data_IF_126991750948
#
_entry.id   IF_126991750948
#
_cell.length_a   1.000
_cell.length_b   1.000
_cell.length_c   1.000
_cell.angle_alpha   90.00
_cell.angle_beta   90.00
_cell.angle_gamma   90.00
#
_symmetry.space_group_name_H-M   'P 1'
#
loop_
_entity.id
_entity.type
_entity.pdbx_description
1 polymer ?
#
# COMPACT_ATOMS: atom_id res chain seq x y z
N UNK A 1 31.80 -8.09 3.64
CA UNK A 1 31.68 -9.20 3.73
C UNK A 1 30.19 -9.68 4.23
N UNK A 2 29.65 -10.25 2.64
CA UNK A 2 28.63 -11.07 3.39
C UNK A 2 28.71 -12.74 3.52
N UNK A 3 28.36 -12.38 4.99
CA UNK A 3 27.99 -14.20 5.43
C UNK A 3 26.86 -14.96 5.15
N UNK A 4 27.05 -15.42 4.53
CA UNK A 4 25.71 -16.72 4.39
C UNK A 4 25.65 -17.25 5.67
N UNK A 5 24.82 -17.27 6.60
CA UNK A 5 24.39 -17.71 7.85
C UNK A 5 23.53 -19.01 7.48
N UNK A 6 23.10 -20.25 7.87
CA UNK A 6 22.64 -21.44 7.89
C UNK A 6 21.38 -20.62 7.65
N UNK A 7 20.27 -21.73 6.96
CA UNK A 7 18.89 -21.46 6.58
C UNK A 7 18.23 -21.50 8.15
N UNK A 8 18.97 -22.11 8.81
CA UNK A 8 18.39 -21.55 10.37
C UNK A 8 17.92 -20.27 10.77
N UNK A 9 18.82 -19.81 10.14
CA UNK A 9 18.85 -17.90 10.76
C UNK A 9 17.84 -17.38 10.31
N UNK A 10 16.99 -16.98 10.92
CA UNK A 10 15.85 -15.82 10.29
C UNK A 10 16.52 -14.09 9.85
N UNK A 11 17.36 -13.61 10.83
CA UNK A 11 18.04 -12.47 10.92
C UNK A 11 19.37 -13.41 10.81
N UNK A 12 19.85 -11.90 9.68
CA UNK A 12 21.65 -12.36 9.44
C UNK A 12 22.43 -11.25 9.64
N UNK A 13 21.92 -9.60 9.93
CA UNK A 13 22.38 -9.22 10.43
C UNK A 13 21.73 -8.61 11.78
N UNK A 14 21.92 -8.24 13.15
CA UNK A 14 21.24 -7.27 13.84
C UNK A 14 22.00 -6.79 14.81
N UNK A 15 22.17 -5.03 14.85
CA UNK A 15 22.86 -4.50 15.98
C UNK A 15 22.12 -3.28 16.27
N UNK A 16 22.01 -3.93 17.63
CA UNK A 16 20.71 -2.65 18.72
C UNK A 16 20.86 -1.53 18.60
N UNK A 17 22.13 -1.34 18.45
CA UNK A 17 22.81 0.30 18.19
C UNK A 17 21.91 1.03 17.49
N UNK A 18 21.43 0.59 16.49
CA UNK A 18 20.92 1.07 15.00
C UNK A 18 19.70 0.56 14.68
N UNK A 19 18.98 0.02 15.28
CA UNK A 19 17.65 -0.63 15.48
C UNK A 19 16.56 -0.46 16.46
N UNK A 20 15.56 -0.01 15.96
CA UNK A 20 14.38 0.29 16.81
C UNK A 20 14.04 -1.26 17.46
N UNK A 21 13.97 -0.89 18.97
CA UNK A 21 13.14 -2.53 19.59
C UNK A 21 11.78 -3.15 19.09
N UNK A 22 11.29 -3.98 19.03
CA UNK A 22 10.26 -4.39 18.45
C UNK A 22 10.16 -5.75 18.06
N UNK A 23 9.00 -6.09 17.25
CA UNK A 23 8.33 -7.40 16.69
C UNK A 23 8.63 -7.25 15.11
N UNK A 24 8.28 -8.10 14.36
CA UNK A 24 8.34 -8.27 13.00
C UNK A 24 7.15 -9.25 12.79
N UNK A 25 5.63 -8.57 12.14
CA UNK A 25 5.04 -9.21 11.65
C UNK A 25 4.94 -9.52 9.98
N UNK A 26 5.20 -10.71 9.73
CA UNK A 26 5.54 -10.89 8.09
C UNK A 26 4.38 -12.02 7.60
N UNK A 27 3.92 -12.41 6.37
CA UNK A 27 3.74 -13.75 6.09
C UNK A 27 4.57 -13.85 5.01
N UNK A 28 5.12 -15.02 4.09
CA UNK A 28 5.59 -15.40 3.21
C UNK A 28 4.30 -15.46 2.24
N UNK A 29 5.17 -14.92 0.79
CA UNK A 29 4.04 -15.00 -0.28
C UNK A 29 3.66 -16.15 -0.41
N UNK A 30 2.81 -16.54 -0.69
CA UNK A 30 1.89 -17.84 -1.31
C UNK A 30 1.72 -18.57 -0.58
N UNK A 31 2.24 -18.09 0.70
CA UNK A 31 2.13 -19.15 2.26
C UNK A 31 0.79 -18.70 2.92
N UNK A 32 0.22 -19.48 4.21
CA UNK A 32 -1.02 -19.52 4.59
C UNK A 32 -0.86 -19.04 6.08
N UNK A 33 0.77 -18.75 6.44
CA UNK A 33 1.26 -18.86 8.11
C UNK A 33 1.54 -17.28 8.01
N UNK A 34 0.77 -16.19 9.42
CA UNK A 34 1.38 -14.92 9.45
C UNK A 34 2.30 -15.48 10.88
N UNK A 35 3.60 -14.73 10.60
CA UNK A 35 4.56 -14.97 11.96
C UNK A 35 4.81 -13.68 12.58
N UNK A 36 5.05 -13.77 13.66
CA UNK A 36 5.83 -12.56 14.32
C UNK A 36 6.59 -13.05 14.76
N UNK A 37 8.01 -12.44 14.74
CA UNK A 37 9.17 -12.38 15.36
C UNK A 37 10.04 -11.33 16.38
N UNK A 38 11.15 -11.73 16.57
CA UNK A 38 11.64 -10.39 17.61
C UNK A 38 12.78 -9.92 17.07
N UNK A 39 13.37 -9.38 17.30
CA UNK A 39 14.82 -8.77 16.94
C UNK A 39 15.73 -9.56 16.20
N UNK A 40 15.98 -10.82 16.83
CA UNK A 40 16.45 -11.70 17.11
C UNK A 40 16.59 -12.78 16.18
N UNK A 41 15.18 -12.86 15.53
CA UNK A 41 15.07 -13.75 14.70
C UNK A 41 13.96 -14.87 15.22
N UNK A 42 13.82 -14.98 16.88
CA UNK A 42 13.17 -15.87 17.25
C UNK A 42 11.41 -15.48 16.67
N UNK A 43 10.70 -17.15 16.73
CA UNK A 43 9.63 -16.61 16.29
C UNK A 43 9.02 -16.30 17.49
N UNK A 44 8.35 -15.58 17.94
CA UNK A 44 7.40 -15.23 19.00
C UNK A 44 5.57 -15.56 19.05
N UNK A 45 5.37 -15.97 17.60
CA UNK A 45 3.80 -16.01 17.59
C UNK A 45 3.55 -16.61 15.99
N UNK A 46 2.53 -17.46 16.02
CA UNK A 46 2.40 -17.70 14.69
C UNK A 46 0.95 -17.70 14.45
N UNK A 47 0.26 -17.61 13.48
CA UNK A 47 -1.24 -17.98 13.17
C UNK A 47 -1.20 -18.57 12.04
N UNK A 48 -2.11 -19.66 12.19
CA UNK A 48 -2.33 -20.61 10.55
C UNK A 48 -3.74 -20.03 10.01
N UNK A 49 -3.63 -19.01 8.93
CA UNK A 49 -4.60 -18.70 8.48
C UNK A 49 -5.53 -19.64 7.20
N UNK A 50 -7.00 -19.19 6.85
CA UNK A 50 -7.77 -20.53 6.37
C UNK A 50 -7.25 -20.14 5.13
N UNK A 51 -6.91 -18.82 4.55
CA UNK A 51 -6.62 -18.49 3.11
C UNK A 51 -5.15 -17.97 3.06
N UNK A 52 -4.38 -17.46 1.91
CA UNK A 52 -3.67 -17.04 2.02
C UNK A 52 -3.84 -15.70 1.72
N UNK A 53 -3.39 -14.98 2.47
CA UNK A 53 -3.03 -13.26 3.08
C UNK A 53 -3.52 -12.64 1.71
N UNK A 54 -3.43 -11.57 1.34
CA UNK A 54 -3.71 -10.78 0.78
C UNK A 54 -2.01 -9.61 0.67
N UNK A 55 -2.19 -8.43 0.66
CA UNK A 55 -1.25 -7.50 0.54
C UNK A 55 -1.12 -7.03 2.03
N UNK A 56 -2.23 -6.38 3.03
CA UNK A 56 -2.31 -5.80 4.27
C UNK A 56 -2.57 -7.11 5.34
N UNK A 57 -1.72 -6.90 6.54
CA UNK A 57 -1.94 -7.29 7.62
C UNK A 57 -0.98 -6.16 9.02
N UNK A 58 -2.16 -6.45 9.89
CA UNK A 58 -1.75 -5.72 11.14
C UNK A 58 -2.03 -6.32 12.59
N UNK A 59 -1.07 -6.10 13.37
CA UNK A 59 -0.93 -6.62 14.86
C UNK A 59 -1.94 -5.54 15.17
N UNK A 60 -2.83 -5.63 15.89
CA UNK A 60 -4.52 -4.65 16.74
C UNK A 60 -3.77 -4.35 18.10
N UNK A 61 -3.72 -3.39 18.75
CA UNK A 61 -3.35 -2.99 20.27
C UNK A 61 -3.69 -4.34 20.74
N UNK A 62 -4.77 -5.12 20.91
CA UNK A 62 -5.94 -5.80 21.51
C UNK A 62 -5.04 -7.13 21.69
N UNK A 63 -3.72 -7.37 20.48
CA UNK A 63 -2.95 -8.56 20.37
C UNK A 63 -3.65 -9.27 19.06
N UNK A 64 -4.87 -9.21 18.69
CA UNK A 64 -5.58 -9.60 17.62
C UNK A 64 -4.47 -9.38 16.17
N UNK A 65 -4.45 -10.69 14.75
CA UNK A 65 -4.02 -9.94 13.97
C UNK A 65 -5.38 -9.58 12.90
N UNK A 66 -5.31 -8.50 12.41
CA UNK A 66 -5.91 -8.33 11.71
C UNK A 66 -5.72 -8.67 10.04
N UNK A 67 -6.27 -9.18 9.28
CA UNK A 67 -5.47 -9.62 7.63
C UNK A 67 -6.48 -9.77 6.76
N UNK A 68 -6.27 -9.30 5.80
CA UNK A 68 -6.95 -9.47 4.35
C UNK A 68 -6.64 -10.50 3.74
N UNK A 69 -7.90 -11.40 3.56
CA UNK A 69 -7.04 -12.39 2.89
C UNK A 69 -7.83 -13.13 1.31
N UNK A 70 -7.58 -13.65 0.63
CA UNK A 70 -7.54 -13.88 -1.05
C UNK A 70 -9.11 -15.22 -0.95
N UNK A 71 -9.84 -14.73 -1.44
CA UNK A 71 -10.75 -15.84 -1.36
C UNK A 71 -11.04 -16.28 -2.74
N UNK A 72 -9.75 -16.19 -3.81
CA UNK A 72 -10.18 -16.09 -5.36
C UNK A 72 -11.28 -16.39 -6.40
N UNK A 73 -12.11 -15.34 -5.34
CA UNK A 73 -13.20 -15.14 -6.55
C UNK A 73 -13.86 -13.64 -6.65
N UNK A 74 -12.61 -12.57 -6.44
CA UNK A 74 -12.16 -11.34 -6.38
C UNK A 74 -12.89 -11.17 -8.23
N UNK A 75 -13.40 -9.91 -9.19
CA UNK A 75 -13.69 -9.98 -9.75
C UNK A 75 -12.69 -9.45 -10.63
N UNK A 76 -11.78 -8.82 -9.86
CA UNK A 76 -10.66 -7.77 -10.16
C UNK A 76 -9.30 -8.70 -10.05
N UNK A 77 -9.47 -10.09 -10.11
CA UNK A 77 -8.24 -10.57 -10.02
C UNK A 77 -7.07 -10.60 -11.41
N UNK A 78 -7.80 -9.85 -12.65
CA UNK A 78 -6.75 -9.67 -13.41
C UNK A 78 -5.85 -8.46 -13.25
N UNK A 79 -6.09 -7.36 -12.16
CA UNK A 79 -5.33 -6.13 -11.74
C UNK A 79 -4.15 -6.72 -10.90
N UNK A 80 -4.42 -7.80 -10.81
CA UNK A 80 -2.89 -8.79 -9.92
C UNK A 80 -2.71 -8.63 -8.34
N UNK A 81 -4.58 -8.07 -8.27
CA UNK A 81 -4.26 -8.30 -6.40
C UNK A 81 -5.41 -8.85 -6.42
N UNK A 82 -5.34 -9.21 -4.83
CA UNK A 82 -6.49 -10.11 -4.57
C UNK A 82 -6.91 -9.69 -2.93
N UNK A 83 -8.12 -9.77 -2.33
CA UNK A 83 -8.23 -9.83 -1.22
C UNK A 83 -9.68 -10.27 -1.05
N UNK A 84 -10.95 -9.57 -0.85
CA UNK A 84 -12.26 -10.16 -0.99
C UNK A 84 -12.74 -10.57 0.60
N UNK A 85 -11.85 -10.63 1.57
CA UNK A 85 -11.80 -10.83 3.09
C UNK A 85 -11.28 -10.48 4.19
N UNK A 86 -11.60 -9.83 4.65
CA UNK A 86 -10.92 -9.31 6.52
C UNK A 86 -11.17 -10.23 7.44
N UNK A 87 -10.23 -10.42 8.20
CA UNK A 87 -10.22 -11.38 9.54
C UNK A 87 -9.77 -10.62 10.44
N UNK A 88 -10.04 -10.28 11.76
CA UNK A 88 -9.68 -10.35 12.47
C UNK A 88 -9.60 -11.40 13.62
N UNK A 89 -8.53 -12.35 13.48
CA UNK A 89 -8.09 -13.52 14.49
C UNK A 89 -7.59 -13.67 16.08
N UNK A 90 -8.07 -14.11 16.91
CA UNK A 90 -7.36 -13.64 18.26
C UNK A 90 -6.24 -14.16 18.45
N UNK A 91 -5.36 -14.47 19.63
CA UNK A 91 -3.57 -15.02 19.71
C UNK A 91 -4.32 -16.33 19.53
N UNK A 92 -5.17 -17.34 19.78
CA UNK A 92 -5.78 -18.62 19.81
C UNK A 92 -5.58 -19.46 18.56
N UNK A 93 -5.92 -18.23 17.73
CA UNK A 93 -6.13 -18.57 15.97
C UNK A 93 -7.59 -18.66 15.77
N UNK A 94 -8.74 -18.02 16.62
CA UNK A 94 -9.79 -18.05 16.63
C UNK A 94 -10.19 -16.87 15.53
N UNK A 95 -11.31 -16.86 14.77
CA UNK A 95 -12.03 -16.10 13.48
C UNK A 95 -12.62 -15.22 14.23
N UNK A 96 -12.09 -13.80 15.27
CA UNK A 96 -13.58 -13.33 16.08
C UNK A 96 -14.31 -12.06 15.35
N UNK A 97 -13.84 -11.73 14.12
CA UNK A 97 -14.41 -11.11 13.79
C UNK A 97 -14.26 -11.19 12.17
N UNK A 98 -15.18 -11.23 10.98
CA UNK A 98 -15.49 -10.97 9.70
C UNK A 98 -16.30 -10.15 8.34
N UNK A 99 -15.16 -9.05 7.70
CA UNK A 99 -16.11 -8.71 6.74
C UNK A 99 -15.68 -8.97 4.66
N UNK A 100 -16.54 -9.32 4.64
CA UNK A 100 -16.75 -9.61 3.02
C UNK A 100 -17.01 -8.67 2.00
N UNK A 101 -16.10 -8.17 1.48
CA UNK A 101 -16.48 -7.47 -0.48
C UNK A 101 -15.26 -7.49 -1.32
N UNK A 102 -16.28 -8.67 -1.76
CA UNK A 102 -15.12 -8.93 -3.81
C UNK A 102 -14.53 -8.28 -4.16
N UNK A 103 -14.54 -6.61 -3.92
CA UNK A 103 -13.57 -5.39 -4.84
C UNK A 103 -13.03 -5.35 -4.01
N UNK A 104 -12.27 -5.41 -2.29
CA UNK A 104 -11.55 -5.04 -1.59
C UNK A 104 -10.15 -5.79 -1.91
N UNK A 105 -9.29 -4.83 -1.71
CA UNK A 105 -7.62 -5.41 -2.01
C UNK A 105 -6.83 -4.02 -1.54
N UNK A 106 -5.46 -5.07 -1.76
CA UNK A 106 -4.33 -4.50 -0.87
C UNK A 106 -4.43 -3.51 0.78
N UNK A 107 -4.95 -2.78 1.29
CA UNK A 107 -5.06 -2.69 2.50
C UNK A 107 -5.81 -1.77 3.01
N UNK A 108 -5.92 -1.93 4.30
CA UNK A 108 -7.31 -1.65 5.19
C UNK A 108 -6.43 -0.39 6.49
N UNK A 109 -7.55 0.05 7.01
CA UNK A 109 -6.90 0.36 8.26
C UNK A 109 -8.55 0.66 9.70
N UNK A 110 -8.06 0.01 10.55
CA UNK A 110 -8.76 -0.06 11.91
C UNK A 110 -8.74 1.06 12.47
N UNK A 111 -9.71 1.95 12.64
CA UNK A 111 -10.21 3.42 13.10
C UNK A 111 -9.68 3.24 14.48
N UNK A 112 -10.04 4.20 15.20
CA UNK A 112 -9.80 4.16 16.82
C UNK A 112 -11.47 4.32 17.41
N UNK A 113 -12.89 4.52 15.98
CA UNK A 113 -14.02 4.22 16.42
C UNK A 113 -14.50 2.84 16.22
N UNK A 114 -13.58 1.71 16.03
CA UNK A 114 -14.06 0.65 15.86
C UNK A 114 -14.22 0.07 15.00
N UNK A 115 -14.92 0.97 13.84
CA UNK A 115 -14.96 1.12 12.38
C UNK A 115 -13.94 0.68 11.27
N UNK A 116 -13.62 0.11 10.52
CA UNK A 116 -12.69 -0.04 9.74
C UNK A 116 -12.66 0.50 8.37
N UNK A 117 -11.68 1.34 7.46
CA UNK A 117 -11.61 2.19 6.48
C UNK A 117 -10.96 1.20 5.46
N UNK A 118 -11.43 0.50 4.30
CA UNK A 118 -11.19 -0.52 3.45
C UNK A 118 -10.80 0.48 2.01
N UNK A 119 -9.98 -0.39 1.46
CA UNK A 119 -9.38 0.24 -0.48
C UNK A 119 -10.10 -0.90 -1.28
N UNK A 120 -10.92 -0.33 -2.38
CA UNK A 120 -11.73 -1.42 -2.94
C UNK A 120 -11.45 -0.66 -4.33
N UNK A 121 -11.78 -1.64 -5.60
CA UNK A 121 -11.59 -1.33 -6.88
C UNK A 121 -13.46 -1.21 -7.08
N UNK A 122 -13.65 -0.35 -7.92
CA UNK A 122 -14.19 0.75 -8.77
C UNK A 122 -14.79 0.81 -10.11
N UNK A 123 -15.79 0.36 -10.92
CA UNK A 123 -15.60 0.01 -12.18
C UNK A 123 -16.03 1.96 -12.53
N UNK A 124 -15.39 2.50 -13.47
CA UNK A 124 -15.27 4.29 -13.74
C UNK A 124 -16.18 4.34 -14.96
N UNK A 125 -17.50 5.17 -14.94
CA UNK A 125 -18.58 5.32 -15.60
C UNK A 125 -17.58 5.62 -17.60
N UNK A 126 -17.82 5.06 -18.51
CA UNK A 126 -17.05 5.29 -19.69
C UNK A 126 -16.79 6.74 -19.63
N UNK A 127 -17.76 7.76 -20.01
CA UNK A 127 -17.37 8.97 -19.89
C UNK A 127 -16.39 9.52 -19.14
N UNK A 128 -16.23 9.41 -17.67
CA UNK A 128 -14.54 9.50 -17.36
C UNK A 128 -13.78 9.23 -17.57
N UNK A 129 -13.56 7.44 -18.15
CA UNK A 129 -13.04 6.63 -18.50
C UNK A 129 -12.30 7.31 -19.50
N UNK A 130 -13.20 7.91 -20.49
CA UNK A 130 -12.83 8.32 -21.87
C UNK A 130 -12.10 9.55 -22.02
N UNK A 131 -12.02 10.34 -20.68
CA UNK A 131 -11.00 11.15 -20.86
C UNK A 131 -10.01 11.12 -19.96
N UNK A 132 -9.43 10.43 -19.36
CA UNK A 132 -8.11 9.72 -18.63
C UNK A 132 -7.39 9.38 -19.38
N UNK A 133 -6.05 10.11 -19.68
CA UNK A 133 -4.84 10.33 -20.56
C UNK A 133 -3.90 9.46 -19.66
N UNK A 134 -3.05 9.40 -20.52
CA UNK A 134 -1.76 8.25 -20.36
C UNK A 134 -1.83 6.66 -20.18
N UNK A 135 -1.41 6.42 -19.50
CA UNK A 135 -1.05 4.53 -19.59
C UNK A 135 -0.75 3.95 -21.03
N UNK A 136 -0.82 2.55 -21.64
CA UNK A 136 -0.36 2.34 -22.75
C UNK A 136 -1.37 2.30 -23.59
N UNK A 137 -1.89 2.76 -24.30
CA UNK A 137 -2.96 2.32 -25.39
C UNK A 137 -3.30 0.93 -25.64
N UNK A 138 -4.55 0.31 -25.60
CA UNK A 138 -4.82 -0.81 -26.11
C UNK A 138 -4.70 -1.99 -25.24
N UNK A 139 -4.23 -1.41 -23.48
CA UNK A 139 -4.27 -2.43 -22.37
C UNK A 139 -5.66 -2.11 -21.39
N UNK A 140 -6.56 -1.64 -22.31
CA UNK A 140 -7.75 -1.28 -21.55
C UNK A 140 -8.52 -2.92 -21.24
N UNK A 141 -9.22 -3.19 -20.02
CA UNK A 141 -9.94 -4.23 -19.86
C UNK A 141 -11.08 -4.45 -20.28
N UNK A 142 -11.71 -5.73 -21.35
CA UNK A 142 -13.04 -5.92 -22.00
C UNK A 142 -14.23 -5.02 -20.86
N UNK A 143 -14.12 -5.62 -19.41
CA UNK A 143 -15.40 -4.50 -18.67
C UNK A 143 -15.06 -3.10 -18.40
N UNK A 144 -13.72 -2.11 -19.01
CA UNK A 144 -13.50 -0.96 -19.01
C UNK A 144 -12.78 -0.69 -18.07
N UNK A 145 -12.51 0.88 -17.71
CA UNK A 145 -11.59 1.32 -16.71
C UNK A 145 -11.72 1.14 -15.18
N UNK A 146 -11.08 0.32 -14.78
CA UNK A 146 -11.47 0.36 -13.30
C UNK A 146 -10.83 1.61 -12.48
N UNK A 147 -10.99 1.89 -11.28
CA UNK A 147 -10.49 2.68 -10.37
C UNK A 147 -10.21 2.54 -8.70
N UNK A 148 -10.65 3.49 -8.10
CA UNK A 148 -10.41 3.27 -6.16
C UNK A 148 -11.09 3.86 -5.75
N UNK A 149 -11.72 2.84 -4.90
CA UNK A 149 -13.01 3.90 -4.06
C UNK A 149 -12.30 3.55 -2.22
N UNK A 150 -12.64 4.11 -1.42
CA UNK A 150 -12.35 4.14 0.38
C UNK A 150 -13.76 3.80 0.44
N UNK A 151 -14.18 3.08 1.25
CA UNK A 151 -15.24 3.21 2.24
C UNK A 151 -15.10 2.31 3.84
N UNK A 152 -15.44 3.55 4.71
CA UNK A 152 -15.81 2.84 5.88
C UNK A 152 -17.32 2.60 6.46
N UNK A 153 -16.72 1.19 7.05
CA UNK A 153 -17.52 -0.14 7.62
C UNK A 153 -17.71 0.36 9.06
N UNK A 154 -18.68 0.00 9.49
CA UNK A 154 -18.79 -0.42 11.39
C UNK A 154 -19.17 -1.58 11.32
N UNK A 155 -18.16 -2.14 13.06
CA UNK A 155 -18.30 -3.10 13.11
C UNK A 155 -19.12 -4.46 12.82
N UNK A 156 -20.42 -3.81 12.61
CA UNK A 156 -21.31 -4.90 11.98
C UNK A 156 -21.86 -4.76 10.41
N UNK A 157 -20.63 -4.45 9.87
CA UNK A 157 -20.65 -4.26 8.64
C UNK A 157 -20.95 -3.25 7.72
N UNK A 158 -21.84 -2.34 8.09
CA UNK A 158 -22.50 -1.50 7.53
C UNK A 158 -21.44 -0.22 6.77
N UNK A 159 -21.94 0.52 5.55
CA UNK A 159 -21.10 1.53 4.78
C UNK A 159 -21.51 2.38 5.91
N UNK A 160 -20.40 3.13 6.53
CA UNK A 160 -21.07 4.86 7.00
C UNK A 160 -20.46 6.12 6.23
N UNK A 161 -19.47 5.80 5.55
CA UNK A 161 -18.43 6.83 4.14
C UNK A 161 -18.00 6.26 3.33
N UNK A 162 -17.64 6.92 2.11
CA UNK A 162 -17.80 6.11 1.05
C UNK A 162 -16.75 7.54 -0.06
N UNK A 163 -15.93 7.23 -0.69
CA UNK A 163 -15.33 7.93 -1.53
C UNK A 163 -15.45 7.48 -2.76
N UNK A 164 -15.71 7.98 -3.74
CA UNK A 164 -15.29 7.12 -4.87
C UNK A 164 -13.98 7.80 -6.14
N UNK A 165 -12.99 7.27 -6.11
CA UNK A 165 -12.10 8.25 -6.27
C UNK A 165 -12.09 8.71 -7.98
N UNK A 166 -13.13 8.61 -8.64
CA UNK A 166 -13.60 9.37 -10.13
C UNK A 166 -13.86 10.28 -10.12
N UNK A 167 -14.79 10.52 -8.74
CA UNK A 167 -15.23 11.66 -8.92
C UNK A 167 -14.77 12.88 -8.22
N UNK A 168 -12.95 12.60 -7.90
CA UNK A 168 -12.82 13.26 -7.42
C UNK A 168 -10.85 13.75 -7.90
N UNK A 169 -11.05 12.87 -8.96
CA UNK A 169 -9.09 12.77 -9.38
C UNK A 169 -10.14 13.57 -10.84
N UNK A 170 -8.52 14.39 -11.11
CA UNK A 170 -8.94 15.42 -12.13
C UNK A 170 -7.74 14.23 -13.37
N UNK A 171 -8.73 14.30 -14.76
CA UNK A 171 -8.15 13.30 -15.22
C UNK A 171 -6.89 14.05 -16.56
N UNK A 172 -6.73 15.53 -16.28
CA UNK A 172 -5.62 15.93 -16.76
C UNK A 172 -4.43 16.33 -15.82
N UNK A 173 -4.84 16.03 -14.73
CA UNK A 173 -3.64 16.22 -13.49
C UNK A 173 -3.37 14.60 -13.04
N UNK A 174 -4.04 13.71 -13.08
CA UNK A 174 -4.05 12.53 -12.29
C UNK A 174 -3.39 11.57 -13.20
N UNK A 175 -3.23 11.60 -14.38
CA UNK A 175 -2.24 10.82 -15.51
C UNK A 175 -1.57 10.10 -15.10
N UNK A 176 -2.07 8.53 -15.50
CA UNK A 176 -0.89 7.09 -15.37
C UNK A 176 0.14 7.36 -15.98
N UNK A 177 0.76 6.65 -15.11
CA UNK A 177 2.61 6.32 -15.61
C UNK A 177 2.41 6.33 -17.35
N UNK A 178 3.23 6.36 -18.38
CA UNK A 178 2.60 6.02 -19.46
C UNK A 178 3.35 4.35 -19.66
N UNK A 179 4.13 3.58 -18.45
CA UNK A 179 4.49 2.47 -18.85
C UNK A 179 3.47 1.20 -17.87
N UNK A 180 2.14 2.18 -17.64
CA UNK A 180 1.33 1.14 -16.92
C UNK A 180 -0.05 0.85 -17.54
N UNK A 181 -0.93 -0.15 -17.41
CA UNK A 181 -1.58 -0.06 -18.57
C UNK A 181 -2.75 0.53 -18.34
N UNK A 182 -3.41 0.52 -19.22
CA UNK A 182 -5.33 1.36 -18.66
C UNK A 182 -6.63 0.78 -18.29
N UNK A 183 -5.93 -0.22 -18.04
CA UNK A 183 -7.38 -1.05 -16.97
C UNK A 183 -7.63 -0.59 -15.72
N UNK A 184 -6.89 0.06 -15.46
CA UNK A 184 -6.96 1.07 -13.83
C UNK A 184 -6.70 2.50 -13.77
N UNK A 185 -7.27 3.04 -13.38
CA UNK A 185 -6.81 4.49 -12.62
C UNK A 185 -5.93 4.57 -11.68
N UNK A 186 -4.97 5.06 -11.37
CA UNK A 186 -4.64 5.12 -10.32
C UNK A 186 -3.67 4.12 -9.36
N UNK A 187 -5.00 3.64 -9.19
CA UNK A 187 -4.12 1.68 -8.65
C UNK A 187 -3.50 2.17 -7.33
N UNK A 188 -4.44 2.37 -6.22
CA UNK A 188 -3.81 2.67 -4.47
C UNK A 188 -3.68 1.20 -3.94
N UNK A 189 -2.62 0.94 -3.48
CA UNK A 189 -2.08 -0.18 -3.20
C UNK A 189 -1.28 0.76 -1.72
N UNK A 190 -1.79 1.27 -1.07
CA UNK A 190 -1.69 1.70 0.23
C UNK A 190 -2.42 2.53 1.13
N UNK A 191 -2.89 2.67 2.60
CA UNK A 191 -3.94 3.73 3.10
C UNK A 191 -3.62 4.10 4.43
N UNK A 192 -4.09 5.25 4.45
CA UNK A 192 -3.25 5.59 5.96
C UNK A 192 -4.27 6.91 6.19
N UNK A 193 -4.57 7.45 7.75
CA UNK A 193 -5.11 8.48 8.27
C UNK A 193 -4.55 9.26 8.47
N UNK A 194 -4.89 10.82 8.57
CA UNK A 194 -4.11 11.56 8.92
C UNK A 194 -4.59 12.15 10.35
N UNK A 195 -4.42 12.85 11.62
CA UNK A 195 -4.52 13.38 12.50
C UNK A 195 -6.24 13.72 12.84
N UNK A 196 -6.34 14.37 11.71
CA UNK A 196 -7.51 15.22 11.53
C UNK A 196 -8.48 14.13 10.82
N UNK A 197 -7.96 12.87 10.40
CA UNK A 197 -9.16 11.53 10.22
C UNK A 197 -9.41 11.78 8.57
N UNK A 198 -8.47 12.64 7.22
CA UNK A 198 -8.37 12.26 6.23
C UNK A 198 -7.73 11.28 5.82
N UNK A 199 -8.22 10.93 4.38
CA UNK A 199 -7.31 9.75 3.79
C UNK A 199 -6.20 9.41 2.93
N UNK A 200 -5.26 9.29 3.45
CA UNK A 200 -3.89 9.15 2.63
C UNK A 200 -4.27 7.87 1.90
N UNK A 201 -3.46 7.60 0.35
CA UNK A 201 -3.53 7.04 -0.59
C UNK A 201 -2.47 6.72 -0.96
N UNK A 202 -1.46 6.27 -1.33
CA UNK A 202 -0.48 5.76 -2.59
C UNK A 202 -1.35 5.15 -3.65
N UNK A 203 -1.10 5.97 -4.49
CA UNK A 203 -1.36 5.97 -6.00
C UNK A 203 -0.47 5.49 -6.98
N UNK A 204 -0.23 3.74 -6.75
CA UNK A 204 1.12 3.77 -7.33
C UNK A 204 0.70 3.95 -9.12
N UNK A 205 0.28 3.69 -9.95
CA UNK A 205 0.10 4.32 -11.25
C UNK A 205 0.04 5.84 -11.71
N UNK A 206 0.20 7.00 -10.53
CA UNK A 206 0.37 8.29 -10.37
C UNK A 206 1.45 8.55 -10.19
N UNK A 207 2.46 7.83 -9.47
CA UNK A 207 3.13 8.12 -8.32
C UNK A 207 3.22 9.33 -7.33
N UNK A 208 2.14 8.69 -6.83
CA UNK A 208 1.76 10.18 -6.18
C UNK A 208 1.10 9.56 -4.77
N UNK A 209 1.40 10.08 -3.67
CA UNK A 209 0.63 10.20 -2.43
C UNK A 209 -0.25 11.02 -2.73
N UNK A 210 -1.65 10.79 -2.20
CA UNK A 210 -2.50 11.51 -2.26
C UNK A 210 -3.59 11.76 -0.87
N UNK A 211 -4.01 12.97 -0.35
CA UNK A 211 -4.34 13.34 1.12
C UNK A 211 -6.27 13.85 0.29
N UNK A 212 -7.30 13.17 1.11
CA UNK A 212 -8.23 12.97 0.20
C UNK A 212 -9.16 13.74 1.77
N UNK A 213 -9.93 14.67 1.50
CA UNK A 213 -10.74 15.52 2.57
C UNK A 213 -11.78 14.51 3.34
N UNK A 214 -11.78 14.27 4.42
CA UNK A 214 -13.42 13.15 4.68
C UNK A 214 -14.30 14.10 4.29
N UNK A 215 -14.54 15.46 4.60
CA UNK A 215 -15.88 15.58 5.01
C UNK A 215 -16.43 16.15 2.93
N UNK A 216 -15.66 17.07 2.63
CA UNK A 216 -15.85 17.28 1.38
C UNK A 216 -15.92 16.28 -0.11
N UNK A 217 -14.64 15.42 0.32
CA UNK A 217 -13.96 14.32 -0.88
C UNK A 217 -12.63 14.56 -1.15
N UNK A 218 -12.77 16.48 -1.24
CA UNK A 218 -11.90 17.17 -2.25
C UNK A 218 -10.41 16.26 -1.81
N UNK A 219 -9.52 16.47 -2.55
CA UNK A 219 -7.70 16.15 -3.03
C UNK A 219 -7.37 17.81 -2.70
N UNK A 220 -7.01 17.47 -1.30
CA UNK A 220 -6.53 18.65 -1.05
C UNK A 220 -4.24 18.80 -0.74
N UNK A 221 -4.20 17.34 -1.09
CA UNK A 221 -2.76 17.20 -1.37
C UNK A 221 -2.56 16.25 -2.27
N UNK A 222 -1.30 16.18 -3.38
CA UNK A 222 -0.72 15.39 -3.96
C UNK A 222 0.85 15.89 -4.16
N UNK A 223 1.74 14.57 -3.98
CA UNK A 223 3.01 14.79 -4.00
C UNK A 223 3.81 13.25 -4.34
N UNK A 224 4.90 13.31 -5.51
CA UNK A 224 5.41 12.57 -5.40
C UNK A 224 5.77 12.15 -7.14
N UNK A 225 4.70 12.89 -7.80
CA UNK A 225 4.96 12.43 -9.42
C UNK A 225 6.00 12.56 -10.13
N UNK A 226 7.23 13.03 -9.19
CA UNK A 226 8.53 13.64 -10.15
C UNK A 226 9.35 12.71 -9.25
N UNK A 227 9.28 12.45 -8.05
CA UNK A 227 10.36 11.89 -7.00
C UNK A 227 10.08 10.54 -6.95
N UNK A 228 8.93 9.52 -6.88
CA UNK A 228 8.02 8.28 -6.34
C UNK A 228 8.27 7.76 -7.74
N UNK A 229 8.01 6.70 -7.92
CA UNK A 229 8.65 5.00 -8.80
C UNK A 229 7.77 4.09 -7.98
N UNK A 230 6.50 4.23 -8.46
CA UNK A 230 5.54 2.93 -7.92
C UNK A 230 5.67 2.41 -5.89
N UNK A 231 5.65 3.64 -5.78
CA UNK A 231 5.42 3.40 -4.19
C UNK A 231 4.74 2.20 -3.42
N UNK A 232 4.58 2.50 -2.32
CA UNK A 232 3.90 1.72 -1.45
C UNK A 232 3.73 2.00 0.13
N UNK A 233 3.05 1.52 0.64
CA UNK A 233 2.75 1.65 2.03
C UNK A 233 2.99 2.89 2.89
N UNK A 234 2.04 4.13 2.51
CA UNK A 234 2.03 5.53 3.08
C UNK A 234 1.49 5.08 4.46
N UNK A 235 2.77 5.51 5.71
CA UNK A 235 2.56 5.37 6.87
C UNK A 235 2.41 6.67 7.59
N UNK A 236 1.41 7.68 8.20
CA UNK A 236 1.50 8.45 8.51
C UNK A 236 1.91 8.82 10.35
N UNK A 237 3.06 9.25 10.31
CA UNK A 237 3.79 9.43 11.58
C UNK A 237 2.81 10.41 12.81
N UNK A 238 3.54 10.46 14.15
CA UNK A 238 3.00 11.21 14.93
C UNK A 238 3.22 12.61 14.57
N UNK A 239 4.57 12.71 13.93
CA UNK A 239 4.52 14.60 13.29
C UNK A 239 3.46 14.72 12.62
N UNK A 240 2.74 14.22 11.60
CA UNK A 240 1.96 14.15 10.44
C UNK A 240 2.68 14.42 9.57
N UNK A 241 3.98 13.68 9.24
CA UNK A 241 4.85 13.60 8.25
C UNK A 241 4.47 12.13 7.80
N UNK A 242 4.44 12.21 6.05
CA UNK A 242 4.65 10.50 5.94
C UNK A 242 5.72 9.83 5.33
N UNK A 243 5.53 8.43 5.85
CA UNK A 243 6.66 7.86 5.75
C UNK A 243 6.30 6.68 3.99
N UNK A 244 7.22 6.69 3.35
CA UNK A 244 6.51 5.93 2.03
C UNK A 244 7.53 4.96 1.62
N UNK A 245 8.12 4.06 1.61
CA UNK A 245 8.48 3.00 0.50
C UNK A 245 8.27 3.56 -0.98
N UNK A 246 9.53 3.59 -1.25
CA UNK A 246 10.02 4.22 -2.77
C UNK A 246 10.07 2.97 -3.91
N UNK A 247 9.50 2.47 -4.13
CA UNK A 247 9.96 1.14 -4.92
C UNK A 247 10.93 1.15 -6.21
N UNK A 248 11.03 2.59 -6.51
CA UNK A 248 11.75 3.18 -7.35
C UNK A 248 11.65 2.87 -9.06
N UNK A 249 10.23 1.85 -9.39
CA UNK A 249 9.91 1.24 -10.34
C UNK A 249 9.66 2.44 -11.10
N UNK A 250 9.68 2.55 -12.89
CA UNK A 250 9.53 3.60 -13.85
C UNK A 250 9.37 4.60 -12.91
N UNK A 251 10.38 4.71 -12.09
CA UNK A 251 10.84 6.11 -11.87
C UNK A 251 11.69 7.33 -12.76
N UNK A 252 11.27 8.47 -13.26
CA UNK A 252 11.59 9.13 -14.18
C UNK A 252 12.55 9.54 -13.54
N UNK A 253 13.84 9.69 -14.78
CA UNK A 253 15.39 10.01 -14.59
C UNK A 253 15.07 11.26 -14.29
N UNK A 254 16.61 11.68 -12.92
CA UNK A 254 16.50 13.31 -12.88
C UNK A 254 16.66 14.16 -14.26
N UNK A 255 15.66 15.41 -14.34
CA UNK A 255 15.71 16.37 -15.78
C UNK A 255 17.40 16.93 -16.08
N UNK A 256 18.15 16.59 -15.84
CA UNK A 256 19.54 16.49 -15.84
C UNK A 256 19.93 15.55 -16.48
N UNK A 257 19.37 15.42 -18.06
CA UNK A 257 20.28 14.47 -18.99
C UNK A 257 21.86 14.34 -19.02
N UNK A 258 22.65 14.97 -18.02
CA UNK A 258 23.80 14.54 -18.12
C UNK A 258 24.70 13.65 -17.36
N UNK A 259 23.72 13.31 -16.51
CA UNK A 259 24.04 12.25 -15.61
C UNK A 259 23.82 11.06 -15.87
N UNK A 260 24.37 10.30 -16.55
CA UNK A 260 24.42 8.94 -16.67
C UNK A 260 23.78 8.40 -15.42
N UNK A 261 22.82 8.66 -15.23
CA UNK A 261 22.38 7.53 -13.72
C UNK A 261 21.88 6.48 -14.91
N UNK A 262 22.29 5.28 -14.10
CA UNK A 262 22.26 4.42 -14.76
C UNK A 262 20.44 3.57 -14.84
N UNK A 263 20.14 3.30 -15.78
CA UNK A 263 18.69 2.81 -15.54
C UNK A 263 18.23 2.02 -15.20
N UNK A 264 19.35 1.31 -13.70
CA UNK A 264 18.97 0.19 -12.48
C UNK A 264 18.14 0.99 -11.49
N UNK A 265 16.63 0.42 -11.54
CA UNK A 265 16.25 1.01 -10.71
C UNK A 265 16.45 0.05 -9.27
N UNK A 266 16.33 1.62 -7.83
CA UNK A 266 16.65 1.39 -6.51
C UNK A 266 15.77 1.77 -5.70
N UNK A 267 15.50 1.29 -4.60
CA UNK A 267 14.26 1.76 -3.64
C UNK A 267 15.37 2.46 -2.63
N UNK A 268 13.77 3.37 -1.95
CA UNK A 268 14.18 4.10 -1.14
C UNK A 268 13.22 4.32 0.15
N UNK A 269 13.54 4.68 1.35
CA UNK A 269 12.38 4.98 1.90
C UNK A 269 12.57 6.48 2.72
N UNK A 270 11.41 7.03 2.56
CA UNK A 270 11.42 8.51 2.32
C UNK A 270 10.27 8.79 3.60
N UNK A 271 10.39 9.79 4.14
CA UNK A 271 9.25 10.87 4.82
C UNK A 271 9.03 12.30 4.43
N UNK A 272 8.21 12.02 4.33
CA UNK A 272 7.42 13.68 3.25
C UNK A 272 6.99 14.15 4.23
N UNK A 273 7.26 15.88 4.40
CA UNK A 273 5.94 16.85 5.39
C UNK A 273 4.99 17.35 4.34
N UNK A 274 4.11 17.11 4.39
CA UNK A 274 2.65 17.59 3.35
C UNK A 274 2.46 19.00 3.64
N UNK A 275 3.10 19.81 4.27
CA UNK A 275 2.78 20.60 4.88
C UNK A 275 3.72 21.85 4.15
N UNK A 276 5.00 21.18 3.82
CA UNK A 276 6.00 21.72 3.29
C UNK A 276 7.09 21.40 2.02
N UNK A 277 5.97 20.14 0.87
CA UNK A 277 6.63 19.63 0.42
C UNK A 277 7.91 18.97 0.35
N UNK A 278 8.44 19.22 1.28
CA UNK A 278 9.76 18.34 1.61
C UNK A 278 10.01 17.30 2.22
N UNK A 279 10.78 16.38 1.52
CA UNK A 279 11.60 15.06 2.06
C UNK A 279 12.31 15.68 3.21
N UNK A 280 12.21 15.19 4.79
CA UNK A 280 12.57 15.46 5.80
C UNK A 280 13.53 14.37 6.23
N UNK A 281 13.60 13.05 5.83
CA UNK A 281 14.34 12.15 5.70
C UNK A 281 14.64 11.44 4.56
N UNK A 282 15.08 10.87 4.45
CA UNK A 282 15.69 9.42 3.66
C UNK A 282 16.58 8.20 4.02
N UNK A 283 16.28 7.15 3.59
CA UNK A 283 17.48 6.15 3.73
C UNK A 283 17.32 5.15 1.68
N UNK A 284 18.79 5.14 1.73
CA UNK A 284 19.19 4.74 0.18
C UNK A 284 20.58 3.87 0.68
N UNK A 285 20.65 2.85 0.50
CA UNK A 285 21.76 1.87 0.04
C UNK A 285 23.13 2.40 -0.18
N UNK A 286 24.12 2.04 -0.13
CA UNK A 286 25.29 2.53 -0.51
C UNK A 286 26.40 1.28 -0.84
N UNK A 287 26.30 0.43 -2.21
CA UNK A 287 25.64 1.58 -3.87
C UNK A 287 24.03 1.48 -3.20
N UNK A 288 23.63 2.36 -4.37
CA UNK A 288 21.44 2.30 -4.02
C UNK A 288 21.14 0.78 -4.48
N UNK A 289 21.60 0.42 -5.68
CA UNK A 289 21.18 -0.53 -6.00
C UNK A 289 21.80 -2.28 -5.12
N UNK A 290 22.00 -1.77 -4.08
CA UNK A 290 22.00 -2.60 -2.66
C UNK A 290 20.74 -2.58 -2.17
N UNK A 291 19.54 -2.33 -2.50
CA UNK A 291 18.05 -2.20 -1.81
C UNK A 291 17.31 -1.68 -2.86
N UNK A 292 16.65 -3.14 -3.52
CA UNK A 292 15.92 -2.91 -4.73
C UNK A 292 14.44 -4.01 -4.43
N UNK A 293 13.46 -3.52 -4.12
CA UNK A 293 12.06 -3.93 -4.44
C UNK A 293 11.18 -3.35 -5.22
N UNK A 294 11.46 -4.24 -6.36
CA UNK A 294 10.42 -3.16 -7.29
C UNK A 294 8.88 -3.36 -7.50
N UNK A 295 8.57 -4.07 -6.59
CA UNK A 295 7.36 -4.99 -6.21
C UNK A 295 6.81 -4.94 -5.09
N UNK A 296 5.87 -4.86 -4.46
CA UNK A 296 5.66 -5.23 -2.99
C UNK A 296 6.43 -5.38 -1.90
N UNK A 297 6.16 -4.18 -1.16
CA UNK A 297 7.09 -3.67 -0.20
C UNK A 297 6.19 -2.95 1.05
N UNK A 298 6.59 -3.08 2.27
CA UNK A 298 6.05 -2.61 3.35
C UNK A 298 7.08 -2.20 4.28
#
# INVERSE_FOLDING_TARGET
MYMTKSPDDSVTRYDPTFTFGGYTLFAPHGGTDAWLIDMEGRICHRWRLASKPGSGMTLLPNGNLLVLSKTGKEPTTFLGTGGGELHEIDWDGNVVWRHEDEYMHHDFKRLASGNTLINRHVLIPEETASTVRGGIPGTEHESGMWGNAYREITPDGKTVWEWLGYEHMDPVVDVPCALCPRSIWGYVNGIDTTPEGDVVGSFRHLNNLVIADRTSGAIKWRWGRWELGHQHNPTVLDSGNILVFDNGYHRLPPHDLRTTVSAEGYSRVLEVNPRTDKIEWSYEAKPPTGFWSHICSS
#
